data_IF_585184057888
#
_entry.id   IF_585184057888
#
_cell.length_a   1.000
_cell.length_b   1.000
_cell.length_c   1.000
_cell.angle_alpha   90.00
_cell.angle_beta   90.00
_cell.angle_gamma   90.00
#
_symmetry.space_group_name_H-M   'P 1'
#
loop_
_entity.id
_entity.type
_entity.pdbx_description
1 polymer ?
#
# COMPACT_ATOMS: atom_id res chain seq x y z
N UNK A 1 -9.84 -13.08 -10.40
CA UNK A 1 -9.81 -12.11 -11.09
C UNK A 1 -8.68 -11.51 -11.86
N UNK A 2 -8.10 -10.64 -11.87
CA UNK A 2 -6.73 -10.37 -13.04
C UNK A 2 -6.55 -11.65 -14.00
N UNK A 3 -5.96 -12.75 -13.06
CA UNK A 3 -6.24 -13.98 -14.05
C UNK A 3 -6.87 -14.64 -15.20
N UNK A 4 -7.63 -14.42 -14.68
CA UNK A 4 -9.35 -15.22 -15.50
C UNK A 4 -9.57 -14.04 -16.28
N UNK A 5 -9.02 -12.50 -16.14
CA UNK A 5 -9.37 -11.99 -17.44
C UNK A 5 -7.69 -12.14 -18.34
N UNK A 6 -7.55 -12.25 -17.86
CA UNK A 6 -6.29 -12.54 -18.88
C UNK A 6 -5.97 -14.08 -19.53
N UNK A 7 -6.62 -14.98 -19.00
CA UNK A 7 -6.75 -16.20 -19.92
C UNK A 7 -8.40 -15.65 -20.73
N UNK A 8 -9.73 -15.31 -20.59
CA UNK A 8 -10.95 -14.88 -21.31
C UNK A 8 -9.78 -14.31 -22.64
N UNK A 9 -9.08 -13.32 -22.23
CA UNK A 9 -8.47 -12.29 -23.39
C UNK A 9 -7.76 -13.52 -24.44
N UNK A 10 -6.79 -14.10 -23.83
CA UNK A 10 -5.88 -15.18 -24.34
C UNK A 10 -7.22 -16.75 -24.86
N UNK A 11 -7.65 -16.43 -24.14
CA UNK A 11 -8.96 -17.53 -25.14
C UNK A 11 -10.22 -16.88 -26.59
N UNK A 12 -10.33 -15.48 -26.38
CA UNK A 12 -10.74 -14.79 -27.05
C UNK A 12 -9.43 -14.42 -28.53
N UNK A 13 -8.43 -14.00 -28.00
CA UNK A 13 -7.28 -14.29 -29.23
C UNK A 13 -7.04 -14.94 -30.18
N UNK A 14 -7.02 -16.42 -29.59
CA UNK A 14 -7.19 -17.65 -30.28
C UNK A 14 -8.32 -18.13 -31.16
N UNK A 15 -9.57 -17.85 -30.41
CA UNK A 15 -10.72 -18.28 -30.99
C UNK A 15 -11.08 -17.33 -32.35
N UNK A 16 -10.61 -15.90 -32.23
CA UNK A 16 -10.95 -14.52 -33.12
C UNK A 16 -9.80 -14.55 -34.23
N UNK A 17 -8.49 -15.14 -34.17
CA UNK A 17 -7.25 -14.75 -34.96
C UNK A 17 -7.17 -13.39 -34.95
N UNK A 18 -6.93 -12.70 -34.07
CA UNK A 18 -6.79 -11.50 -33.73
C UNK A 18 -5.18 -10.89 -33.30
N UNK A 19 -4.48 -10.49 -33.37
CA UNK A 19 -3.34 -9.80 -32.61
C UNK A 19 -3.95 -8.51 -31.60
N UNK A 20 -3.12 -8.79 -30.51
CA UNK A 20 -3.52 -8.52 -29.68
C UNK A 20 -2.43 -7.22 -28.91
N UNK A 21 -2.11 -5.65 -28.58
CA UNK A 21 -1.85 -5.05 -28.31
C UNK A 21 -1.57 -4.92 -26.41
N UNK A 22 -0.83 -4.78 -25.73
CA UNK A 22 -0.41 -4.97 -23.93
C UNK A 22 0.06 -4.01 -23.49
N UNK A 23 -0.35 -3.19 -23.08
CA UNK A 23 0.41 -1.61 -22.33
C UNK A 23 0.35 -2.17 -20.82
N UNK A 24 1.64 -2.74 -20.28
CA UNK A 24 1.51 -2.95 -18.76
C UNK A 24 2.77 -3.04 -18.76
N UNK A 25 3.33 -2.62 -16.68
CA UNK A 25 4.14 -2.07 -16.13
C UNK A 25 4.89 -3.80 -15.23
N UNK A 26 3.74 -4.77 -15.24
CA UNK A 26 3.85 -5.70 -14.54
C UNK A 26 5.12 -7.29 -15.78
N UNK A 27 5.79 -7.09 -15.15
CA UNK A 27 6.63 -7.95 -16.44
C UNK A 27 5.93 -9.36 -16.09
N UNK A 28 5.81 -10.37 -14.77
CA UNK A 28 5.72 -11.31 -14.74
C UNK A 28 3.78 -11.79 -14.97
N UNK A 29 3.09 -10.51 -15.79
CA UNK A 29 2.31 -10.56 -16.65
C UNK A 29 2.37 -11.14 -17.84
N UNK A 30 3.59 -10.38 -18.61
CA UNK A 30 3.84 -9.83 -19.72
C UNK A 30 4.56 -11.66 -20.61
N UNK A 31 5.16 -12.28 -19.52
CA UNK A 31 5.86 -13.43 -19.28
C UNK A 31 5.31 -14.65 -19.47
N UNK A 32 3.73 -14.44 -18.93
CA UNK A 32 2.83 -15.23 -19.23
C UNK A 32 1.90 -15.14 -20.31
N UNK A 33 1.29 -14.10 -21.25
CA UNK A 33 0.60 -13.83 -22.41
C UNK A 33 1.40 -13.49 -23.32
N UNK A 34 1.92 -12.66 -23.41
CA UNK A 34 3.08 -12.15 -24.44
C UNK A 34 4.09 -12.85 -25.29
N UNK A 35 3.49 -13.40 -27.22
CA UNK A 35 4.82 -13.83 -28.02
C UNK A 35 5.50 -13.01 -27.82
N UNK A 36 5.98 -11.84 -27.97
CA UNK A 36 7.09 -10.79 -28.12
C UNK A 36 6.81 -9.51 -27.16
N UNK A 37 7.58 -8.82 -26.75
CA UNK A 37 7.74 -7.57 -25.68
C UNK A 37 8.47 -6.71 -26.58
N UNK A 38 8.12 -5.77 -26.40
CA UNK A 38 9.06 -4.02 -26.50
C UNK A 38 8.99 -3.69 -25.19
N UNK A 39 10.45 -2.92 -24.71
CA UNK A 39 10.81 -2.51 -23.81
C UNK A 39 11.07 -0.42 -24.28
N UNK A 40 10.27 -0.09 -23.82
CA UNK A 40 10.20 1.24 -24.17
C UNK A 40 10.76 2.11 -22.65
N UNK A 41 11.61 3.35 -23.25
CA UNK A 41 12.04 4.17 -22.10
C UNK A 41 12.40 5.67 -22.73
N UNK A 42 12.07 6.53 -22.36
CA UNK A 42 12.17 8.18 -22.76
C UNK A 42 11.10 8.50 -24.23
N UNK A 43 10.50 7.96 -23.95
CA UNK A 43 9.83 7.58 -25.52
C UNK A 43 10.06 6.58 -27.13
N UNK A 44 11.30 5.87 -26.56
CA UNK A 44 11.83 4.93 -27.83
C UNK A 44 12.28 3.45 -27.36
N UNK A 45 11.77 2.59 -28.72
CA UNK A 45 11.81 1.31 -28.26
C UNK A 45 12.82 1.24 -27.86
N UNK A 46 13.84 0.98 -26.82
CA UNK A 46 14.82 0.78 -26.62
C UNK A 46 15.50 -0.88 -26.60
N UNK A 47 14.64 -1.72 -26.73
CA UNK A 47 14.67 -3.42 -26.89
C UNK A 47 13.77 -3.64 -27.07
N UNK A 48 13.46 -4.69 -28.15
CA UNK A 48 12.29 -5.83 -28.61
C UNK A 48 12.45 -7.35 -28.77
N UNK A 49 11.85 -8.27 -28.74
CA UNK A 49 12.05 -9.43 -28.78
C UNK A 49 10.74 -10.74 -28.77
N UNK A 50 11.06 -11.62 -28.89
CA UNK A 50 10.47 -12.94 -28.71
C UNK A 50 10.86 -12.68 -27.00
N UNK A 51 8.96 -13.29 -26.46
CA UNK A 51 9.26 -12.86 -24.69
C UNK A 51 10.54 -13.83 -23.48
N UNK A 52 10.53 -15.16 -24.31
CA UNK A 52 11.29 -16.18 -23.47
C UNK A 52 12.80 -15.42 -23.69
N UNK A 53 13.29 -14.60 -25.19
CA UNK A 53 15.04 -14.21 -25.30
C UNK A 53 14.92 -13.16 -24.38
N UNK A 54 13.77 -12.11 -24.13
CA UNK A 54 13.76 -10.51 -23.11
C UNK A 54 14.75 -10.95 -22.14
N UNK A 55 13.70 -12.08 -21.49
CA UNK A 55 13.64 -12.16 -19.92
C UNK A 55 14.61 -12.98 -19.65
N UNK A 56 15.30 -14.30 -20.64
CA UNK A 56 16.55 -14.86 -20.41
C UNK A 56 17.72 -14.24 -20.20
N UNK A 57 17.50 -13.45 -21.73
CA UNK A 57 19.18 -13.05 -21.91
C UNK A 57 18.83 -11.19 -21.58
N UNK A 58 17.94 -10.30 -21.14
CA UNK A 58 18.55 -9.16 -21.85
C UNK A 58 19.38 -8.24 -22.11
N UNK A 59 19.66 -7.74 -22.86
CA UNK A 59 20.65 -6.69 -23.76
C UNK A 59 21.09 -5.62 -23.25
N UNK A 60 19.65 -5.08 -22.78
CA UNK A 60 19.45 -3.40 -22.92
C UNK A 60 19.68 -2.96 -20.96
N UNK A 61 20.22 -2.37 -20.53
CA UNK A 61 20.82 -1.98 -19.24
C UNK A 61 19.56 -1.47 -18.53
N UNK A 62 18.85 -0.75 -19.09
CA UNK A 62 16.95 -0.60 -18.38
C UNK A 62 16.03 -1.84 -18.28
N UNK A 63 16.47 -2.99 -19.77
CA UNK A 63 15.30 -3.77 -19.45
C UNK A 63 16.23 -4.69 -18.27
N UNK A 64 16.74 -4.96 -18.02
CA UNK A 64 18.21 -5.71 -17.09
C UNK A 64 17.25 -5.32 -15.77
N UNK A 65 17.84 -3.75 -15.05
CA UNK A 65 16.93 -2.99 -14.16
C UNK A 65 15.87 -3.04 -14.02
N UNK A 66 14.67 -3.32 -15.06
CA UNK A 66 13.33 -3.47 -14.67
C UNK A 66 12.89 -5.14 -13.97
N UNK A 67 13.82 -6.11 -15.22
CA UNK A 67 13.65 -7.55 -14.53
C UNK A 67 14.50 -7.77 -13.16
N UNK A 68 15.96 -7.06 -12.84
CA UNK A 68 15.75 -7.16 -11.70
C UNK A 68 15.32 -6.68 -10.70
N UNK A 69 14.30 -5.78 -10.27
CA UNK A 69 13.03 -5.06 -9.91
C UNK A 69 12.02 -5.86 -9.28
N UNK A 70 12.16 -6.99 -9.98
CA UNK A 70 10.78 -8.22 -9.44
C UNK A 70 11.52 -8.54 -8.28
N UNK A 71 10.60 -8.55 -7.37
CA UNK A 71 10.53 -8.76 -6.17
C UNK A 71 10.97 -10.67 -6.63
N UNK A 72 11.77 -11.19 -5.63
CA UNK A 72 11.86 -12.59 -5.69
C UNK A 72 12.34 -13.34 -4.28
N UNK A 73 11.47 -14.12 -4.07
CA UNK A 73 12.38 -14.98 -2.45
C UNK A 73 10.86 -15.63 -1.88
N UNK A 74 11.31 -15.76 -0.96
CA UNK A 74 10.24 -15.93 0.46
C UNK A 74 10.44 -15.13 1.72
N UNK A 75 9.25 -14.58 2.41
CA UNK A 75 9.66 -13.95 3.55
C UNK A 75 10.76 -14.96 4.55
N UNK A 76 11.65 -14.26 5.24
CA UNK A 76 12.40 -14.82 6.46
C UNK A 76 10.92 -15.34 7.41
N UNK A 77 11.21 -16.16 8.09
CA UNK A 77 10.27 -17.18 9.34
C UNK A 77 10.30 -15.83 10.46
N UNK A 78 9.48 -15.36 11.01
CA UNK A 78 9.47 -14.52 12.17
C UNK A 78 9.96 -15.56 13.48
N UNK A 79 11.26 -15.08 14.36
CA UNK A 79 11.79 -15.66 15.34
C UNK A 79 10.92 -16.29 16.36
N UNK A 80 11.51 -17.39 16.99
CA UNK A 80 10.30 -18.32 17.55
C UNK A 80 9.71 -17.61 18.94
N UNK A 81 10.38 -16.51 19.77
CA UNK A 81 10.36 -15.92 20.19
C UNK A 81 9.77 -14.67 20.50
N UNK A 82 9.52 -14.15 19.01
CA UNK A 82 9.27 -12.57 19.05
C UNK A 82 8.02 -12.22 19.65
N UNK A 83 8.18 -11.13 20.52
CA UNK A 83 7.00 -10.25 20.86
C UNK A 83 5.95 -10.48 20.33
N UNK A 84 4.79 -10.43 20.82
CA UNK A 84 3.57 -10.12 19.86
C UNK A 84 3.40 -8.23 20.17
N UNK A 85 3.28 -7.57 19.01
CA UNK A 85 3.78 -6.06 18.75
C UNK A 85 1.87 -5.37 19.02
N UNK A 86 1.08 -6.62 18.27
CA UNK A 86 -0.26 -6.22 17.58
C UNK A 86 -1.43 -7.29 18.07
N UNK A 87 -2.29 -7.36 18.64
CA UNK A 87 -2.97 -8.30 19.17
C UNK A 87 -4.34 -7.68 18.96
N UNK A 88 -5.55 -8.78 18.41
CA UNK A 88 -6.97 -8.44 18.75
C UNK A 88 -7.62 -9.83 18.70
N UNK A 89 -8.88 -9.18 20.05
CA UNK A 89 -9.68 -10.02 20.31
C UNK A 89 -11.63 -9.74 19.94
N UNK A 90 -11.88 -10.58 18.91
CA UNK A 90 -12.87 -10.10 18.81
C UNK A 90 -13.50 -8.73 18.07
N UNK A 91 -12.20 -8.06 17.45
CA UNK A 91 -12.74 -6.81 16.75
C UNK A 91 -14.22 -6.89 15.88
N UNK A 92 -14.92 -5.80 16.32
CA UNK A 92 -15.95 -5.35 15.27
C UNK A 92 -15.93 -3.68 15.08
N UNK A 93 -16.75 -3.64 13.88
CA UNK A 93 -16.90 -2.08 13.06
C UNK A 93 -18.24 -2.27 12.26
N UNK A 94 -18.79 -1.75 12.91
CA UNK A 94 -20.43 -1.74 12.48
C UNK A 94 -21.40 -0.46 12.66
N UNK A 95 -21.34 -0.17 11.01
CA UNK A 95 -21.67 1.23 10.56
C UNK A 95 -22.91 1.33 10.77
N UNK A 96 -24.11 2.17 11.29
CA UNK A 96 -25.28 2.44 11.41
C UNK A 96 -25.52 3.30 10.06
N UNK A 97 -27.12 2.07 9.47
CA UNK A 97 -28.44 2.51 8.89
C UNK A 97 -28.66 3.65 9.31
N UNK A 98 -28.87 4.66 8.71
CA UNK A 98 -30.30 5.68 9.63
C UNK A 98 -31.19 5.88 8.70
N UNK A 99 -32.50 6.30 8.65
CA UNK A 99 -33.71 6.16 7.48
C UNK A 99 -34.68 7.19 8.19
N UNK A 100 -35.32 7.99 8.00
CA UNK A 100 -36.07 9.06 7.89
C UNK A 100 -36.18 9.92 8.59
N UNK A 101 -36.67 10.96 8.59
CA UNK A 101 -36.50 12.94 9.20
C UNK A 101 -35.81 12.85 10.41
N UNK A 102 -35.87 12.22 11.22
CA UNK A 102 -35.19 11.57 12.49
C UNK A 102 -34.06 11.21 12.15
N UNK A 103 -33.66 10.47 11.04
CA UNK A 103 -32.48 9.83 11.54
C UNK A 103 -32.34 8.66 12.38
N UNK A 104 -33.68 7.73 12.63
CA UNK A 104 -33.27 6.39 13.36
C UNK A 104 -31.98 5.65 12.82
N UNK A 105 -31.75 4.71 13.68
CA UNK A 105 -31.35 4.08 13.80
C UNK A 105 -32.09 2.46 13.19
N UNK A 106 -32.14 1.83 11.83
CA UNK A 106 -32.52 0.62 11.40
C UNK A 106 -31.79 0.11 11.31
N UNK A 107 -30.32 -0.46 10.81
CA UNK A 107 -29.86 -1.85 10.84
C UNK A 107 -28.14 -1.63 11.17
N UNK A 108 -27.45 -1.92 10.48
CA UNK A 108 -26.05 -1.89 10.83
C UNK A 108 -25.39 -2.76 9.25
N UNK A 109 -24.41 -2.04 8.74
CA UNK A 109 -23.51 -2.51 8.02
C UNK A 109 -22.42 -3.23 8.57
N UNK A 110 -22.09 -4.34 8.35
CA UNK A 110 -20.85 -4.98 9.40
C UNK A 110 -20.10 -5.33 8.57
N UNK A 111 -19.03 -4.00 8.39
CA UNK A 111 -18.15 -3.92 7.77
C UNK A 111 -17.02 -5.00 8.66
N UNK A 112 -16.49 -5.20 10.05
CA UNK A 112 -15.57 -6.08 10.23
C UNK A 112 -16.34 -6.94 11.26
N UNK A 113 -16.17 -7.85 11.72
CA UNK A 113 -17.50 -9.02 12.35
C UNK A 113 -16.38 -9.91 13.05
N UNK A 114 -15.93 -9.50 14.27
CA UNK A 114 -15.20 -10.54 15.04
C UNK A 114 -13.66 -11.02 14.76
N UNK A 115 -12.81 -9.91 14.02
CA UNK A 115 -11.90 -10.50 13.85
C UNK A 115 -10.95 -10.78 14.90
N UNK A 116 -10.12 -11.59 15.02
CA UNK A 116 -8.62 -11.84 15.99
C UNK A 116 -7.62 -12.06 15.14
N UNK A 117 -6.99 -11.63 15.14
CA UNK A 117 -5.36 -11.61 15.11
C UNK A 117 -4.30 -11.55 15.81
N UNK A 118 -2.73 -11.69 15.75
CA UNK A 118 -1.38 -11.61 16.38
C UNK A 118 -0.72 -11.47 15.41
N UNK A 119 0.13 -10.13 15.39
CA UNK A 119 1.03 -10.05 14.68
C UNK A 119 2.46 -9.70 15.95
N UNK A 120 3.35 -10.58 15.28
CA UNK A 120 4.25 -10.63 15.97
C UNK A 120 5.68 -9.49 15.63
N UNK A 121 6.91 -9.33 16.33
CA UNK A 121 8.01 -8.47 15.79
C UNK A 121 8.50 -9.19 14.56
N UNK A 122 9.26 -8.40 13.70
CA UNK A 122 9.44 -8.69 12.62
C UNK A 122 8.28 -9.53 11.69
N UNK A 123 7.27 -10.11 12.13
CA UNK A 123 5.96 -10.16 11.23
C UNK A 123 5.66 -9.91 10.24
N UNK A 124 5.49 -10.14 9.33
CA UNK A 124 4.20 -9.09 7.78
C UNK A 124 3.10 -10.26 7.84
N UNK A 125 1.92 -9.23 7.92
CA UNK A 125 0.77 -10.14 7.67
C UNK A 125 -0.35 -9.68 6.45
N UNK A 126 -0.12 -10.15 5.34
CA UNK A 126 -1.04 -10.08 4.27
C UNK A 126 -2.58 -10.05 4.36
N UNK A 127 -3.36 -9.25 4.07
CA UNK A 127 -4.41 -8.77 4.53
C UNK A 127 -5.21 -9.35 3.23
N UNK A 128 -5.59 -10.28 2.64
CA UNK A 128 -6.16 -10.61 0.90
C UNK A 128 -8.11 -10.82 0.97
N UNK A 129 -8.21 -9.40 -0.35
CA UNK A 129 -10.04 -9.70 -0.10
C UNK A 129 -10.11 -8.90 -0.94
N UNK A 130 -11.89 -9.48 -1.65
CA UNK A 130 -12.78 -8.54 -2.26
C UNK A 130 -12.80 -6.51 -2.53
N UNK A 131 -13.12 -6.08 -3.46
CA UNK A 131 -12.96 -4.89 -3.42
C UNK A 131 -14.54 -4.63 -1.58
N UNK A 132 -14.16 -3.70 -0.74
CA UNK A 132 -15.78 -3.55 0.04
C UNK A 132 -15.50 -4.50 1.13
N UNK A 133 -14.69 -5.20 0.95
CA UNK A 133 -14.40 -6.77 1.77
C UNK A 133 -14.24 -6.56 3.54
N UNK A 134 -13.65 -5.28 3.79
CA UNK A 134 -13.52 -4.47 5.12
C UNK A 134 -12.25 -4.39 5.43
N UNK A 135 -11.71 -4.40 4.57
CA UNK A 135 -9.67 -4.47 4.80
C UNK A 135 -9.36 -3.50 5.13
N UNK A 136 -9.44 -2.28 4.46
CA UNK A 136 -8.85 -1.09 4.83
C UNK A 136 -9.86 -0.48 6.13
N UNK A 137 -11.09 -0.91 6.19
CA UNK A 137 -11.69 -0.73 7.83
C UNK A 137 -10.97 -1.57 9.35
N UNK A 138 -10.80 -2.66 8.80
CA UNK A 138 -9.78 -3.49 10.08
C UNK A 138 -8.74 -2.87 10.04
N UNK A 139 -7.90 -2.67 8.95
CA UNK A 139 -6.42 -1.40 9.79
C UNK A 139 -6.79 -0.49 9.90
N UNK A 140 -7.39 0.72 9.55
CA UNK A 140 -8.17 1.87 10.51
C UNK A 140 -8.84 1.83 11.78
N UNK A 141 -9.38 0.28 12.47
CA UNK A 141 -10.11 0.20 13.36
C UNK A 141 -8.47 -0.57 14.28
N UNK A 142 -7.68 -1.15 13.71
CA UNK A 142 -6.50 -1.65 14.55
C UNK A 142 -5.96 -0.27 15.07
N UNK A 143 -5.67 0.53 13.84
CA UNK A 143 -4.92 1.79 14.17
C UNK A 143 -6.06 2.74 15.24
N UNK A 144 -6.87 2.68 15.70
CA UNK A 144 -7.81 2.76 15.75
C UNK A 144 -8.45 5.16 15.86
N UNK A 145 -8.11 4.57 14.53
CA UNK A 145 -8.54 5.76 13.70
C UNK A 145 -10.11 5.97 13.60
N UNK A 146 -10.84 4.85 13.50
CA UNK A 146 -12.60 4.53 13.73
C UNK A 146 -12.71 4.29 14.81
N UNK A 147 -13.90 3.88 15.44
CA UNK A 147 -15.01 3.20 16.26
C UNK A 147 -14.71 1.92 15.80
N UNK A 148 -14.56 0.62 16.98
CA UNK A 148 -14.39 -0.52 17.19
C UNK A 148 -14.82 -1.14 18.64
N UNK A 149 -15.47 -1.79 18.09
CA UNK A 149 -15.51 -2.87 19.08
C UNK A 149 -14.78 -4.13 19.60
N UNK A 150 -14.23 -4.74 20.61
CA UNK A 150 -13.63 -5.46 21.19
C UNK A 150 -12.35 -4.96 21.56
N UNK A 151 -10.97 -5.56 21.55
CA UNK A 151 -9.98 -6.15 22.89
C UNK A 151 -8.90 -5.69 21.62
N UNK A 152 -8.05 -4.35 21.97
CA UNK A 152 -7.11 -4.26 20.64
C UNK A 152 -5.88 -4.27 21.72
N UNK A 153 -4.78 -4.92 21.36
CA UNK A 153 -3.54 -4.53 22.51
C UNK A 153 -2.06 -4.21 21.55
N UNK A 154 -1.63 -3.32 21.99
CA UNK A 154 -0.54 -3.15 21.13
C UNK A 154 0.88 -2.50 21.78
N UNK A 155 2.04 -3.38 21.78
CA UNK A 155 2.93 -3.30 22.33
C UNK A 155 2.78 -3.97 23.96
N UNK A 156 1.84 -4.67 24.15
CA UNK A 156 1.52 -5.29 25.32
C UNK A 156 0.68 -4.24 26.63
N UNK A 157 0.45 -3.39 25.73
CA UNK A 157 -0.68 -2.31 26.94
C UNK A 157 -2.28 -2.65 25.40
N UNK A 158 -3.39 -2.19 26.86
CA UNK A 158 -4.80 -2.26 25.83
C UNK A 158 -4.69 -1.11 25.51
N UNK A 159 -5.13 -0.72 23.96
CA UNK A 159 -5.58 0.64 23.87
C UNK A 159 -7.04 1.02 23.22
N UNK A 160 -7.87 -0.60 23.60
CA UNK A 160 -9.16 -0.31 23.30
C UNK A 160 -9.87 0.84 24.55
N UNK A 161 -10.33 2.05 23.74
CA UNK A 161 -11.43 2.84 24.95
C UNK A 161 -10.36 4.28 25.60
N UNK A 162 -9.17 4.17 25.44
CA UNK A 162 -8.04 5.45 25.36
C UNK A 162 -8.27 6.33 24.64
N UNK A 163 -8.01 7.68 25.67
CA UNK A 163 -8.94 9.05 24.74
C UNK A 163 -7.64 9.33 24.15
N UNK A 164 -7.61 9.87 23.38
CA UNK A 164 -6.90 10.15 21.99
C UNK A 164 -5.87 10.96 22.57
N UNK A 165 -5.53 11.65 22.98
CA UNK A 165 -4.66 11.99 24.18
C UNK A 165 -3.50 10.94 24.17
N UNK A 166 -3.80 10.10 25.21
CA UNK A 166 -3.23 9.04 25.66
C UNK A 166 -2.11 7.98 24.38
N UNK A 167 -3.18 7.71 23.24
CA UNK A 167 -2.85 7.41 22.06
C UNK A 167 -1.79 8.15 21.03
N UNK A 168 -1.69 9.52 21.43
CA UNK A 168 -0.75 10.58 20.67
C UNK A 168 0.86 9.79 20.75
N UNK A 169 1.16 9.10 21.58
CA UNK A 169 2.64 8.91 21.98
C UNK A 169 2.73 7.64 21.40
N UNK A 170 1.79 6.64 21.18
CA UNK A 170 1.34 5.39 21.10
C UNK A 170 1.71 5.34 19.35
N UNK A 171 1.07 6.64 18.68
CA UNK A 171 1.24 6.63 16.92
C UNK A 171 2.56 7.55 16.19
N UNK A 172 3.03 7.33 17.09
CA UNK A 172 4.82 7.20 17.13
C UNK A 172 5.55 6.04 16.25
N UNK A 173 5.22 5.02 17.20
CA UNK A 173 5.38 3.65 16.42
C UNK A 173 4.18 2.82 15.98
N UNK A 174 3.56 3.91 15.06
CA UNK A 174 2.21 3.43 13.89
C UNK A 174 2.19 3.95 12.99
N UNK A 175 2.83 3.83 12.12
CA UNK A 175 2.26 4.54 10.79
C UNK A 175 1.52 3.84 9.94
N UNK A 176 0.83 4.53 8.86
CA UNK A 176 0.29 4.32 8.29
C UNK A 176 0.11 4.59 6.38
N UNK A 177 0.18 3.92 5.72
CA UNK A 177 0.95 4.13 4.45
C UNK A 177 -0.77 3.97 3.51
N UNK A 178 -1.09 5.37 3.26
CA UNK A 178 -2.41 5.17 2.38
C UNK A 178 -2.20 4.50 1.05
N UNK A 179 -3.78 4.06 0.87
CA UNK A 179 -3.43 3.27 -0.84
C UNK A 179 -3.58 4.26 -1.43
N UNK A 180 -4.43 5.12 -1.80
CA UNK A 180 -4.46 6.61 -2.54
C UNK A 180 -3.69 7.48 -1.08
N UNK A 181 -1.83 8.02 -2.07
CA UNK A 181 -1.06 8.90 -1.78
C UNK A 181 -1.46 10.14 -1.83
N UNK A 182 -2.63 10.44 -2.62
CA UNK A 182 -2.28 11.79 -2.91
C UNK A 182 -3.71 12.70 -2.40
N UNK A 183 -4.74 11.65 -1.63
CA UNK A 183 -5.72 11.88 -0.66
C UNK A 183 -5.39 11.95 0.65
N UNK A 184 -3.63 10.99 1.02
CA UNK A 184 -2.94 11.74 2.12
C UNK A 184 -2.18 12.82 2.46
N UNK A 185 -1.75 13.98 1.62
CA UNK A 185 -1.19 15.12 1.04
C UNK A 185 -2.09 16.51 0.92
N UNK A 186 -1.67 16.90 2.28
CA UNK A 186 -2.62 18.33 1.94
C UNK A 186 -2.02 19.20 0.96
N UNK A 187 -2.68 19.28 0.14
CA UNK A 187 -2.63 20.23 -1.14
C UNK A 187 -2.54 21.62 -0.84
N UNK A 188 -2.67 22.18 0.72
CA UNK A 188 -2.65 23.62 1.00
C UNK A 188 -0.70 23.25 1.42
N UNK A 189 -0.28 22.62 1.20
CA UNK A 189 1.27 22.72 1.94
C UNK A 189 2.15 22.09 1.02
N UNK A 190 3.14 23.05 0.75
CA UNK A 190 4.57 22.62 0.18
C UNK A 190 4.97 20.94 0.66
N UNK A 191 5.72 20.85 -0.53
CA UNK A 191 6.60 18.90 -0.43
C UNK A 191 7.11 19.19 1.24
N UNK A 192 8.33 20.68 1.06
CA UNK A 192 9.00 20.80 2.32
C UNK A 192 8.03 20.89 3.65
N UNK A 193 6.89 21.56 3.44
CA UNK A 193 5.77 21.99 4.71
C UNK A 193 5.62 20.50 5.01
N UNK A 194 5.12 19.54 4.20
CA UNK A 194 4.61 18.26 4.54
C UNK A 194 5.40 17.40 5.18
N UNK A 195 6.77 17.10 4.38
CA UNK A 195 7.82 16.59 5.16
C UNK A 195 8.14 16.78 6.07
N UNK A 196 8.55 17.96 6.68
CA UNK A 196 9.05 19.12 7.89
C UNK A 196 7.86 18.49 8.86
N UNK A 197 6.82 18.63 8.47
CA UNK A 197 5.65 18.03 9.84
C UNK A 197 5.92 16.89 10.35
N UNK A 198 6.34 15.49 9.25
CA UNK A 198 6.72 14.41 9.89
C UNK A 198 7.82 14.54 10.88
N UNK A 199 8.75 15.51 10.00
CA UNK A 199 9.75 15.20 11.13
C UNK A 199 9.73 15.96 12.38
N UNK A 200 8.97 16.65 12.46
CA UNK A 200 8.57 17.97 13.93
C UNK A 200 7.53 17.16 14.52
N UNK A 201 6.35 16.32 14.49
CA UNK A 201 5.69 15.61 14.96
C UNK A 201 6.74 13.36 15.42
N UNK A 202 7.55 13.82 14.94
CA UNK A 202 8.68 12.36 15.18
C UNK A 202 9.99 13.48 16.18
N UNK A 203 9.84 14.46 16.67
CA UNK A 203 10.91 15.69 17.42
C UNK A 203 12.35 15.10 16.68
N UNK A 204 12.70 14.97 15.62
CA UNK A 204 13.71 14.93 15.26
C UNK A 204 14.58 16.76 15.02
N UNK A 205 15.22 16.66 16.27
CA UNK A 205 15.83 17.80 16.28
C UNK A 205 17.19 18.64 15.32
N UNK A 206 16.48 19.27 14.46
CA UNK A 206 17.80 19.75 13.46
C UNK A 206 17.09 21.30 12.75
N UNK A 207 17.94 21.17 12.17
CA UNK A 207 17.39 22.32 10.49
C UNK A 207 16.49 21.39 9.74
N UNK A 208 15.36 21.62 9.46
CA UNK A 208 14.18 20.89 9.36
C UNK A 208 14.44 21.06 7.22
N UNK A 209 14.87 22.74 7.21
CA UNK A 209 15.10 22.07 5.60
C UNK A 209 16.29 21.44 4.50
N UNK A 210 17.55 21.33 5.66
CA UNK A 210 18.43 20.49 5.08
C UNK A 210 18.39 18.71 5.04
N UNK A 211 17.36 18.44 6.11
CA UNK A 211 16.70 17.11 6.41
C UNK A 211 15.92 16.89 5.14
N UNK A 212 15.02 17.69 5.03
CA UNK A 212 14.11 17.65 3.48
C UNK A 212 14.98 17.27 2.70
N UNK A 213 15.78 17.90 2.27
CA UNK A 213 16.54 17.60 1.24
C UNK A 213 17.08 16.63 0.90
N UNK A 214 17.88 15.94 2.03
CA UNK A 214 18.46 14.79 2.48
C UNK A 214 17.54 13.71 2.01
N UNK A 215 16.52 13.76 2.35
CA UNK A 215 14.88 12.71 2.49
C UNK A 215 14.43 12.78 0.68
N UNK A 216 14.17 13.72 0.27
CA UNK A 216 13.98 13.65 -1.43
C UNK A 216 15.12 13.35 -1.78
N UNK A 217 16.20 13.94 -1.83
CA UNK A 217 17.24 12.92 -2.78
C UNK A 217 17.55 11.23 -2.47
N UNK A 218 17.42 10.60 -1.17
CA UNK A 218 16.85 9.81 -0.83
C UNK A 218 15.82 8.77 -1.43
N UNK A 219 14.98 9.48 -1.91
CA UNK A 219 13.55 8.85 -2.20
C UNK A 219 13.77 9.20 -3.78
N UNK A 220 14.60 9.52 -4.90
CA UNK A 220 14.54 10.11 -5.98
C UNK A 220 14.34 11.14 -6.45
N UNK A 221 14.05 12.10 -5.63
CA UNK A 221 12.85 13.47 -5.96
C UNK A 221 13.91 14.63 -5.84
N UNK A 222 13.57 15.73 -6.83
CA UNK A 222 15.28 16.50 -7.04
C UNK A 222 14.36 17.52 -5.85
N UNK A 223 15.31 18.14 -5.02
CA UNK A 223 15.41 19.00 -4.04
C UNK A 223 14.70 20.17 -4.57
N UNK A 224 15.01 20.66 -5.79
CA UNK A 224 14.83 22.05 -6.37
C UNK A 224 13.29 22.42 -6.15
N UNK A 225 12.21 20.87 -6.07
CA UNK A 225 10.83 20.89 -6.22
C UNK A 225 10.25 21.21 -4.66
N UNK A 226 11.18 21.19 -3.65
CA UNK A 226 10.53 21.46 -2.32
C UNK A 226 9.29 22.52 -2.04
N UNK A 227 9.81 23.30 -2.81
CA UNK A 227 8.74 24.91 -2.82
C UNK A 227 7.37 24.49 -3.57
N UNK A 228 7.26 23.27 -4.12
CA UNK A 228 6.29 22.98 -4.82
C UNK A 228 5.13 22.59 -4.31
N UNK A 229 3.70 22.67 -4.62
CA UNK A 229 2.38 21.72 -4.19
C UNK A 229 2.64 20.39 -4.67
N UNK A 230 1.54 19.25 -4.12
CA UNK A 230 1.35 17.65 -4.51
C UNK A 230 1.23 17.90 -6.02
N UNK A 231 0.45 19.05 -6.47
CA UNK A 231 -0.48 18.93 -7.46
C UNK A 231 0.56 19.63 -9.09
N UNK A 232 1.71 20.62 -8.62
CA UNK A 232 2.56 20.69 -9.32
C UNK A 232 4.08 20.07 -9.95
#
# INVERSE_FOLDING_TARGET
IQAQILELLAEIQRAEGMGMLFITHNLGIVRRIADRVAVMKDGEIVETGPTAQIFAAPQHPYTRMLLAAEPSGRPEPVAKGAETVIETEALRVWFPIRRGLMRRTVGHIKAVNGASLAIREGETLGIVGESGSGKTTLALAIMRLISSEGRIVFLGRDIQGLPNRDLRDLRRDMQMVFQDPYGSLSPRMSIEQIVAEGLGVHRLAGDDTARVTAILREVGLDPETRDRYPHE
#
